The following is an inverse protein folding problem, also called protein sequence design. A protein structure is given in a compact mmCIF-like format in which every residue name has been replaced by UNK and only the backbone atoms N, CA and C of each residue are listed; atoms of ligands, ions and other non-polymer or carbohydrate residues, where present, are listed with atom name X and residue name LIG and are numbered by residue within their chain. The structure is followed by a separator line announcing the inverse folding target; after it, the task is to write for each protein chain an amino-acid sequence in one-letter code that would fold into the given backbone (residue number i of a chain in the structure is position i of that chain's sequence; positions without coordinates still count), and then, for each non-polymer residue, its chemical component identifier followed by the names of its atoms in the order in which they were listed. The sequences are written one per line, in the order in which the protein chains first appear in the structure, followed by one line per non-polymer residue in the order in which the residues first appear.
data_IF_457530894219
#
_entry.id   IF_457530894219
#
_cell.length_a   1.000
_cell.length_b   1.000
_cell.length_c   1.000
_cell.angle_alpha   90.00
_cell.angle_beta   90.00
_cell.angle_gamma   90.00
#
_symmetry.space_group_name_H-M   'P 1'
#
loop_
_entity.id
_entity.type
_entity.pdbx_description
1 polymer ?
#
# COMPACT_ATOMS: atom_id res chain seq x y z
N UNK A 1 3.04 13.89 -24.19
CA UNK A 1 4.33 14.04 -24.73
C UNK A 1 5.29 13.79 -23.25
N UNK A 2 6.26 12.76 -23.83
CA UNK A 2 7.44 12.36 -23.13
C UNK A 2 8.89 13.25 -23.42
N UNK A 3 9.53 13.77 -22.42
CA UNK A 3 10.94 14.47 -22.40
C UNK A 3 11.77 14.03 -21.85
N UNK A 4 13.08 13.47 -22.31
CA UNK A 4 14.23 13.27 -21.40
C UNK A 4 15.08 14.55 -21.19
N UNK A 5 15.63 14.14 -19.90
CA UNK A 5 16.50 15.34 -19.87
C UNK A 5 17.80 15.38 -18.88
N UNK A 6 18.97 15.54 -19.06
CA UNK A 6 19.93 15.86 -18.87
C UNK A 6 20.37 17.80 -18.23
N UNK A 7 20.71 17.71 -17.25
CA UNK A 7 20.74 18.34 -15.95
C UNK A 7 22.12 18.37 -16.07
N UNK A 8 23.13 19.57 -16.67
CA UNK A 8 24.29 19.59 -16.03
C UNK A 8 24.70 20.87 -15.44
N UNK A 9 25.03 21.29 -14.14
CA UNK A 9 24.98 22.90 -13.86
C UNK A 9 26.75 23.05 -13.89
N UNK A 10 27.03 24.35 -14.38
CA UNK A 10 28.70 24.51 -14.73
C UNK A 10 29.36 24.18 -13.66
N UNK A 11 30.48 23.47 -12.87
CA UNK A 11 31.95 23.72 -12.57
C UNK A 11 32.72 22.38 -12.62
N UNK A 12 33.43 22.28 -12.75
CA UNK A 12 34.37 21.29 -13.41
C UNK A 12 34.13 20.38 -14.56
N UNK A 13 35.55 20.22 -15.32
CA UNK A 13 35.29 19.31 -16.67
C UNK A 13 34.72 18.18 -16.43
N UNK A 14 33.41 17.81 -16.37
CA UNK A 14 33.10 16.33 -16.40
C UNK A 14 32.04 16.24 -17.78
N UNK A 15 32.50 15.47 -18.83
CA UNK A 15 32.16 15.09 -19.34
C UNK A 15 30.38 14.30 -19.16
N UNK A 16 29.58 14.87 -19.09
CA UNK A 16 28.36 13.86 -18.66
C UNK A 16 26.98 13.27 -19.83
N UNK A 17 28.08 12.31 -20.45
CA UNK A 17 27.07 11.63 -21.36
C UNK A 17 26.15 10.35 -20.98
N UNK A 18 25.08 10.50 -21.10
CA UNK A 18 23.92 9.68 -20.91
C UNK A 18 23.94 9.18 -22.26
N UNK A 19 23.70 8.04 -22.08
CA UNK A 19 23.58 7.34 -23.47
C UNK A 19 21.87 6.44 -23.19
N UNK A 20 21.03 6.74 -24.17
CA UNK A 20 19.48 6.13 -24.14
C UNK A 20 19.44 4.97 -24.95
N UNK A 21 19.39 3.51 -24.67
CA UNK A 21 19.17 2.58 -25.32
C UNK A 21 17.50 1.85 -25.47
N UNK A 22 17.33 1.05 -26.00
CA UNK A 22 15.91 -0.22 -25.80
C UNK A 22 15.20 0.99 -25.76
N UNK A 23 14.39 1.71 -25.85
CA UNK A 23 13.40 2.76 -25.53
C UNK A 23 12.25 2.11 -26.21
N UNK A 24 11.32 1.79 -25.66
CA UNK A 24 9.96 1.23 -25.81
C UNK A 24 8.73 1.91 -25.66
N UNK A 25 8.08 2.11 -25.61
CA UNK A 25 6.57 2.50 -25.32
C UNK A 25 5.57 1.88 -25.88
N UNK A 26 4.75 1.35 -24.81
CA UNK A 26 3.69 0.36 -25.21
C UNK A 26 2.53 0.65 -24.34
N UNK A 27 0.94 0.71 -25.94
CA UNK A 27 0.19 1.10 -25.42
C UNK A 27 -0.89 -0.27 -25.25
N UNK A 28 -1.83 -0.32 -24.42
CA UNK A 28 -2.75 -0.92 -24.54
C UNK A 28 -3.82 -0.83 -25.19
N UNK A 29 -4.24 -1.75 -25.82
CA UNK A 29 -5.32 -1.72 -26.75
C UNK A 29 -6.63 -1.26 -25.84
N UNK A 30 -7.97 -0.93 -26.63
CA UNK A 30 -9.07 -0.37 -25.96
C UNK A 30 -9.54 -1.47 -26.00
N UNK A 31 -9.72 -2.24 -25.38
CA UNK A 31 -10.90 -3.90 -25.85
C UNK A 31 -12.36 -2.97 -25.14
N UNK A 32 -13.16 -4.18 -26.00
CA UNK A 32 -14.95 -3.45 -25.70
C UNK A 32 -15.14 -3.97 -23.79
N UNK A 33 -15.97 -2.82 -23.64
CA UNK A 33 -16.47 -2.53 -22.51
C UNK A 33 -17.34 -3.42 -21.76
N UNK A 34 -16.82 -4.98 -22.28
CA UNK A 34 -17.63 -5.97 -21.51
C UNK A 34 -17.06 -6.82 -20.37
N UNK A 35 -16.05 -6.67 -19.85
CA UNK A 35 -15.05 -6.56 -18.52
C UNK A 35 -14.64 -5.40 -17.98
N UNK A 36 -14.69 -4.72 -16.99
CA UNK A 36 -13.70 -3.86 -16.37
C UNK A 36 -12.62 -4.05 -16.44
N UNK A 37 -11.66 -3.56 -17.49
CA UNK A 37 -9.87 -4.16 -17.67
C UNK A 37 -9.78 -2.79 -16.58
N UNK A 38 -9.17 -2.84 -15.47
CA UNK A 38 -9.03 -1.77 -14.79
C UNK A 38 -7.59 -1.97 -14.27
N UNK A 39 -6.48 -2.16 -14.62
CA UNK A 39 -5.00 -2.24 -14.05
C UNK A 39 -5.37 -1.17 -12.86
N UNK A 40 -5.82 -0.25 -12.40
CA UNK A 40 -5.76 -0.22 -11.00
C UNK A 40 -7.50 -0.24 -10.59
N UNK A 41 -7.64 -1.32 -9.56
CA UNK A 41 -9.13 -1.19 -9.35
C UNK A 41 -9.54 -0.20 -8.77
N UNK A 42 -10.92 0.73 -9.29
CA UNK A 42 -11.75 1.28 -8.76
C UNK A 42 -13.22 1.03 -8.93
N UNK A 43 -13.93 1.12 -7.69
CA UNK A 43 -15.56 1.11 -8.36
C UNK A 43 -15.93 2.36 -8.90
N UNK A 44 -16.82 2.84 -9.42
CA UNK A 44 -17.36 3.72 -9.87
C UNK A 44 -17.98 4.59 -8.95
N UNK A 45 -17.50 6.39 -8.78
CA UNK A 45 -17.56 6.75 -8.03
C UNK A 45 -17.33 7.13 -6.28
N UNK A 46 -16.43 5.70 -6.38
CA UNK A 46 -15.83 5.61 -4.81
C UNK A 46 -14.05 5.70 -4.80
N UNK A 47 -13.31 5.76 -3.68
CA UNK A 47 -11.88 5.74 -3.54
C UNK A 47 -11.65 4.00 -3.31
N UNK A 48 -10.61 3.68 -3.29
CA UNK A 48 -10.72 2.30 -2.76
C UNK A 48 -9.67 2.64 -1.36
N UNK A 49 -10.12 1.80 -0.44
CA UNK A 49 -9.75 1.87 1.18
C UNK A 49 -8.66 0.48 1.38
N UNK A 50 -8.99 0.57 2.50
CA UNK A 50 -8.09 -0.48 2.95
C UNK A 50 -8.30 -2.16 2.36
N UNK A 51 -7.36 -2.71 2.25
CA UNK A 51 -7.50 -4.07 1.46
C UNK A 51 -6.82 -5.21 2.76
N UNK A 52 -7.91 -6.21 2.81
CA UNK A 52 -7.48 -7.40 3.34
C UNK A 52 -7.57 -8.34 3.09
N UNK A 53 -6.38 -8.82 1.91
CA UNK A 53 -6.36 -9.75 0.98
C UNK A 53 -5.92 -11.30 1.38
N UNK A 54 -6.93 -12.33 0.58
CA UNK A 54 -6.94 -13.75 1.19
C UNK A 54 -6.61 -14.48 -0.45
N UNK A 55 -6.00 -15.29 -0.67
CA UNK A 55 -5.57 -15.97 -1.26
C UNK A 55 -6.51 -17.51 -1.21
N UNK A 56 -7.00 -17.90 -2.42
CA UNK A 56 -7.44 -19.51 -2.41
C UNK A 56 -7.44 -19.95 -4.01
N UNK A 57 -7.09 -21.41 -4.13
CA UNK A 57 -6.83 -21.66 -5.99
C UNK A 57 -5.58 -20.90 -6.17
N UNK A 58 -6.23 -20.25 -7.36
CA UNK A 58 -5.57 -18.81 -8.16
C UNK A 58 -5.72 -17.86 -8.26
N UNK A 59 -6.88 -17.82 -7.30
CA UNK A 59 -7.30 -16.45 -7.30
C UNK A 59 -7.34 -15.58 -5.59
N UNK A 60 -7.41 -13.94 -5.64
CA UNK A 60 -6.89 -13.01 -4.95
C UNK A 60 -8.06 -12.42 -4.62
N UNK A 61 -8.52 -12.78 -3.36
CA UNK A 61 -9.87 -12.40 -2.94
C UNK A 61 -9.55 -10.61 -2.11
N UNK A 62 -9.79 -9.77 -2.28
CA UNK A 62 -9.83 -8.43 -2.43
C UNK A 62 -11.03 -7.67 -1.21
N UNK A 63 -11.24 -8.14 -0.06
CA UNK A 63 -11.43 -7.49 0.77
C UNK A 63 -11.19 -5.88 1.10
N UNK A 64 -11.86 -4.90 1.18
CA UNK A 64 -12.01 -3.89 1.07
C UNK A 64 -12.70 -2.86 1.13
N UNK A 65 -12.29 -1.35 1.94
CA UNK A 65 -12.99 -0.59 2.11
C UNK A 65 -13.13 0.41 0.83
N UNK A 66 -14.82 0.99 1.09
CA UNK A 66 -14.81 2.27 -0.13
C UNK A 66 -15.26 3.68 0.71
N UNK A 67 -14.54 4.99 0.03
CA UNK A 67 -14.96 6.17 0.36
C UNK A 67 -15.66 6.50 -0.63
N UNK A 68 -16.78 7.20 -0.06
CA UNK A 68 -17.37 8.15 -1.04
C UNK A 68 -17.55 9.65 -0.47
N UNK A 69 -16.45 9.69 -0.42
CA UNK A 69 -15.87 11.37 0.04
C UNK A 69 -16.76 12.23 1.13
N UNK A 70 -17.95 11.89 0.94
CA UNK A 70 -19.26 12.87 1.70
C UNK A 70 -19.95 11.91 2.48
N UNK A 71 -20.42 11.99 3.61
CA UNK A 71 -19.68 13.17 4.44
C UNK A 71 -18.72 12.47 5.05
N UNK A 72 -17.90 14.21 5.20
CA UNK A 72 -15.96 13.45 5.84
C UNK A 72 -16.36 13.55 7.05
N UNK A 73 -15.30 12.57 7.67
CA UNK A 73 -14.42 12.16 7.13
C UNK A 73 -15.02 10.61 6.65
N UNK A 74 -14.19 9.72 5.79
CA UNK A 74 -14.35 8.25 5.21
C UNK A 74 -15.96 8.49 4.30
N UNK A 75 -16.46 9.34 4.25
CA UNK A 75 -17.99 9.13 3.17
C UNK A 75 -18.82 8.83 4.25
N UNK A 76 -19.53 8.00 3.49
CA UNK A 76 -21.49 7.13 4.06
C UNK A 76 -20.58 5.73 5.14
N UNK A 77 -20.99 5.58 5.59
CA UNK A 77 -20.42 4.52 6.43
C UNK A 77 -20.83 3.27 5.79
N UNK A 78 -19.53 2.40 5.39
CA UNK A 78 -19.47 1.20 5.10
C UNK A 78 -19.13 0.10 6.07
N UNK A 79 -19.29 -1.05 5.39
CA UNK A 79 -18.61 -2.45 5.61
C UNK A 79 -17.82 -3.10 4.47
N UNK A 80 -16.70 -4.18 4.27
CA UNK A 80 -16.28 -4.37 3.47
C UNK A 80 -16.71 -5.37 1.87
N UNK A 81 -16.40 -4.29 1.20
CA UNK A 81 -16.83 -5.10 -0.43
C UNK A 81 -15.58 -5.96 -0.75
N UNK A 82 -15.93 -6.57 -1.68
CA UNK A 82 -14.96 -7.77 -2.60
C UNK A 82 -14.99 -7.76 -3.82
N UNK A 83 -13.80 -7.54 -4.20
CA UNK A 83 -13.59 -7.97 -5.81
C UNK A 83 -12.57 -8.95 -6.05
N UNK A 84 -12.43 -10.02 -7.09
CA UNK A 84 -11.57 -11.08 -7.18
C UNK A 84 -11.39 -11.03 -8.13
N UNK A 85 -9.46 -11.16 -8.53
CA UNK A 85 -9.16 -11.15 -9.05
C UNK A 85 -7.83 -12.43 -9.31
N UNK A 86 -7.00 -13.04 -10.13
CA UNK A 86 -6.24 -14.14 -10.43
C UNK A 86 -4.94 -13.14 -11.53
N UNK A 87 -4.77 -11.86 -12.19
CA UNK A 87 -4.07 -11.17 -12.17
C UNK A 87 -3.30 -9.77 -12.18
N UNK A 88 -4.56 -9.37 -11.37
CA UNK A 88 -4.13 -7.90 -11.19
C UNK A 88 -4.49 -6.83 -12.46
N UNK A 89 -5.11 -7.17 -13.34
CA UNK A 89 -5.40 -6.93 -14.67
C UNK A 89 -6.71 -6.87 -14.89
N UNK A 90 -7.40 -8.13 -14.45
CA UNK A 90 -9.33 -8.51 -14.41
C UNK A 90 -9.80 -8.63 -13.64
N UNK A 91 -10.50 -8.19 -12.49
CA UNK A 91 -11.55 -7.91 -11.66
C UNK A 91 -12.77 -8.46 -11.95
N UNK A 92 -13.52 -9.27 -10.57
CA UNK A 92 -14.70 -9.24 -10.82
C UNK A 92 -15.18 -8.79 -9.53
N UNK A 93 -16.47 -7.63 -9.21
CA UNK A 93 -17.06 -7.36 -8.29
C UNK A 93 -17.92 -8.26 -8.09
N UNK A 94 -17.68 -8.31 -6.47
CA UNK A 94 -18.71 -9.38 -5.54
C UNK A 94 -19.97 -8.45 -4.71
N UNK A 95 -19.44 -7.28 -5.12
CA UNK A 95 -21.04 -6.11 -3.95
C UNK A 95 -20.06 -6.69 -2.37
N UNK A 96 -20.60 -6.17 -1.20
CA UNK A 96 -20.77 -5.84 0.20
C UNK A 96 -20.51 -7.88 0.31
N UNK A 97 -19.43 -8.21 0.83
CA UNK A 97 -19.22 -9.38 2.00
C UNK A 97 -19.29 -9.33 3.06
N UNK A 98 -18.96 -7.94 3.28
CA UNK A 98 -18.77 -8.27 5.07
C UNK A 98 -20.05 -6.63 5.59
N UNK A 99 -21.27 -6.71 5.68
CA UNK A 99 -21.92 -5.43 5.95
C UNK A 99 -21.94 -5.01 7.04
N UNK A 100 -21.53 -3.41 6.95
CA UNK A 100 -21.58 -2.89 8.27
C UNK A 100 -23.02 -2.85 8.97
N UNK A 101 -23.11 -2.63 10.24
CA UNK A 101 -24.33 -2.83 12.09
C UNK A 101 -25.28 -1.40 11.33
N UNK A 102 -25.91 -1.00 12.23
CA UNK A 102 -26.70 0.16 12.49
C UNK A 102 -25.99 1.16 12.74
N UNK A 103 -26.54 2.81 12.75
CA UNK A 103 -25.64 3.75 13.06
C UNK A 103 -25.37 3.45 14.57
N UNK A 104 -26.43 2.91 15.25
CA UNK A 104 -26.57 2.35 16.96
C UNK A 104 -25.49 1.34 17.39
N UNK A 105 -25.29 0.58 16.26
CA UNK A 105 -24.08 -0.46 16.53
C UNK A 105 -23.14 -0.16 16.47
N UNK A 106 -21.57 -0.93 17.05
CA UNK A 106 -20.29 -0.86 17.16
C UNK A 106 -19.63 -0.79 15.88
N UNK A 107 -20.11 -1.28 14.66
CA UNK A 107 -19.61 -1.39 13.49
C UNK A 107 -20.24 -0.75 12.47
N UNK A 108 -20.77 1.02 13.37
CA UNK A 108 -21.26 1.86 11.97
C UNK A 108 -20.34 1.82 10.82
N UNK A 109 -18.95 1.65 10.98
CA UNK A 109 -18.54 1.65 10.36
C UNK A 109 -17.56 0.57 10.66
N UNK A 110 -16.95 -0.63 9.19
CA UNK A 110 -16.20 -1.55 9.48
C UNK A 110 -14.69 -1.11 9.02
N UNK A 111 -13.57 -0.71 10.00
CA UNK A 111 -12.25 -0.71 9.53
C UNK A 111 -11.59 -1.57 9.29
N UNK A 112 -10.04 -1.63 9.03
CA UNK A 112 -9.46 -2.65 8.70
C UNK A 112 -9.44 -4.33 9.58
N UNK A 113 -8.78 -5.38 8.82
CA UNK A 113 -8.74 -6.02 9.66
C UNK A 113 -7.68 -7.32 9.10
N UNK A 114 -8.00 -8.10 9.18
CA UNK A 114 -7.98 -9.01 8.36
C UNK A 114 -8.57 -10.57 8.27
N UNK A 115 -8.03 -11.51 7.29
CA UNK A 115 -8.62 -12.57 6.75
C UNK A 115 -7.92 -13.72 7.01
N UNK A 116 -8.19 -14.73 7.17
CA UNK A 116 -7.22 -15.68 7.64
C UNK A 116 -8.08 -17.22 7.41
N UNK A 117 -7.37 -18.84 7.36
CA UNK A 117 -8.48 -19.69 7.22
C UNK A 117 -7.63 -20.89 8.97
N UNK A 118 -8.59 -20.92 9.37
CA UNK A 118 -8.75 -21.95 10.59
C UNK A 118 -9.63 -23.01 11.16
N UNK A 119 -9.40 -24.08 11.26
CA UNK A 119 -10.26 -24.63 12.26
C UNK A 119 -10.87 -25.28 10.81
N UNK A 120 -10.63 -25.41 9.69
CA UNK A 120 -11.84 -25.76 8.50
C UNK A 120 -12.99 -24.90 8.11
N UNK A 121 -12.48 -23.35 8.73
CA UNK A 121 -13.61 -22.21 8.36
C UNK A 121 -12.60 -21.24 7.95
N UNK A 122 -13.27 -20.36 7.29
CA UNK A 122 -12.45 -18.57 7.08
C UNK A 122 -12.89 -17.65 8.26
N UNK A 123 -11.90 -17.06 8.80
CA UNK A 123 -12.27 -16.05 10.08
C UNK A 123 -11.56 -14.72 9.55
N UNK A 124 -12.25 -13.49 9.98
CA UNK A 124 -12.18 -11.81 10.12
C UNK A 124 -12.07 -12.02 11.40
N UNK A 125 -10.83 -10.85 12.14
CA UNK A 125 -11.24 -9.85 12.96
C UNK A 125 -10.83 -8.93 12.18
N UNK A 126 -11.52 -8.01 12.73
CA UNK A 126 -11.52 -6.19 11.91
C UNK A 126 -11.95 -5.48 13.29
N UNK A 127 -11.68 -4.23 12.90
CA UNK A 127 -12.17 -2.97 13.73
C UNK A 127 -13.54 -2.63 13.42
N UNK A 128 -14.58 -3.04 14.53
CA UNK A 128 -15.82 -1.69 15.00
C UNK A 128 -15.55 -0.50 15.27
N UNK A 129 -15.97 0.37 14.17
CA UNK A 129 -15.83 1.71 14.50
C UNK A 129 -17.52 2.50 14.62
N UNK A 130 -17.77 2.87 15.95
CA UNK A 130 -18.75 4.19 15.94
C UNK A 130 -18.54 5.48 16.08
N UNK A 131 -18.59 6.17 15.36
CA UNK A 131 -18.11 8.08 15.95
C UNK A 131 -18.95 8.38 16.55
N UNK A 132 -19.91 8.57 17.06
CA UNK A 132 -20.61 8.72 18.14
C UNK A 132 -20.55 8.22 19.46
N UNK A 133 -20.03 6.94 19.56
CA UNK A 133 -19.67 6.18 21.15
C UNK A 133 -18.69 7.23 22.17
N UNK A 134 -17.84 7.73 21.14
CA UNK A 134 -17.15 8.54 22.58
C UNK A 134 -17.65 9.59 22.98
N UNK A 135 -19.24 10.42 22.51
CA UNK A 135 -20.27 11.30 23.08
C UNK A 135 -20.98 10.82 24.16
N UNK A 136 -20.66 9.08 24.23
CA UNK A 136 -21.24 8.72 25.11
C UNK A 136 -21.05 8.11 26.32
N UNK A 137 -19.24 8.11 26.21
CA UNK A 137 -18.27 7.38 27.04
C UNK A 137 -17.53 6.45 26.72
N UNK A 138 -17.79 5.75 25.26
CA UNK A 138 -17.99 4.76 25.40
C UNK A 138 -16.74 4.36 24.28
N UNK A 139 -15.96 3.57 24.10
CA UNK A 139 -14.59 3.26 22.97
C UNK A 139 -15.37 2.93 21.64
N UNK A 140 -14.97 4.36 20.65
CA UNK A 140 -14.94 4.36 19.32
C UNK A 140 -14.74 2.88 18.71
N UNK A 141 -13.57 2.49 19.19
CA UNK A 141 -12.87 1.31 18.14
C UNK A 141 -12.55 0.00 18.77
N UNK A 142 -13.44 -1.15 18.63
CA UNK A 142 -13.05 -2.49 19.54
C UNK A 142 -12.86 -3.16 18.10
N UNK A 143 -12.19 -4.73 18.31
CA UNK A 143 -12.44 -5.50 17.80
C UNK A 143 -13.14 -6.42 17.84
N UNK A 144 -13.79 -7.08 17.10
CA UNK A 144 -15.30 -8.00 16.16
C UNK A 144 -14.52 -9.05 15.50
N UNK A 145 -15.49 -10.36 15.38
CA UNK A 145 -15.34 -10.96 14.55
C UNK A 145 -16.42 -11.75 13.71
N UNK A 146 -16.06 -12.24 12.83
CA UNK A 146 -16.77 -12.74 11.46
C UNK A 146 -16.35 -14.11 11.30
N UNK A 147 -17.09 -15.00 10.90
CA UNK A 147 -17.01 -16.46 10.24
C UNK A 147 -17.52 -16.44 8.66
N UNK A 148 -16.83 -17.80 7.49
CA UNK A 148 -17.48 -17.86 6.48
C UNK A 148 -17.25 -19.44 6.23
N UNK A 149 -17.71 -20.10 5.71
CA UNK A 149 -17.66 -21.55 4.79
C UNK A 149 -17.06 -20.94 3.21
N UNK A 150 -16.96 -20.14 2.95
CA UNK A 150 -17.10 -19.77 1.79
C UNK A 150 -16.28 -18.57 1.11
N UNK A 151 -16.04 -18.09 2.01
CA UNK A 151 -15.00 -16.19 1.33
C UNK A 151 -16.48 -15.42 0.94
N UNK A 152 -17.49 -15.95 1.25
CA UNK A 152 -18.65 -14.52 0.32
C UNK A 152 -19.93 -14.20 1.55
N UNK A 153 -19.70 -15.52 2.30
CA UNK A 153 -20.85 -15.33 3.03
C UNK A 153 -20.65 -15.27 4.47
N UNK A 154 -20.88 -14.34 5.52
CA UNK A 154 -19.92 -14.17 6.51
C UNK A 154 -21.06 -13.75 7.58
N UNK A 155 -20.92 -14.62 8.80
CA UNK A 155 -21.28 -14.59 9.94
C UNK A 155 -20.75 -13.85 11.47
N UNK A 156 -21.27 -12.75 11.53
CA UNK A 156 -20.73 -12.05 12.97
C UNK A 156 -21.23 -12.70 14.21
N UNK A 157 -20.05 -13.19 14.72
CA UNK A 157 -19.82 -13.90 15.83
C UNK A 157 -20.56 -13.29 17.25
N UNK A 158 -21.08 -12.00 17.13
CA UNK A 158 -21.27 -11.11 18.33
C UNK A 158 -21.08 -11.88 19.76
N UNK A 159 -20.67 -10.74 20.58
CA UNK A 159 -20.55 -10.99 21.90
C UNK A 159 -19.24 -11.96 22.15
N UNK A 160 -18.67 -12.67 21.52
CA UNK A 160 -17.70 -13.65 22.29
C UNK A 160 -16.44 -13.14 22.01
N UNK A 161 -16.11 -12.75 20.85
CA UNK A 161 -14.82 -11.73 20.82
C UNK A 161 -14.71 -10.73 20.18
N UNK A 162 -14.94 -9.94 21.45
CA UNK A 162 -14.89 -8.59 21.04
C UNK A 162 -13.77 -7.94 22.16
N UNK A 163 -12.65 -6.89 21.53
CA UNK A 163 -11.48 -6.69 22.08
C UNK A 163 -11.57 -5.45 22.33
N UNK A 164 -11.66 -4.73 23.47
CA UNK A 164 -11.82 -3.49 23.98
C UNK A 164 -10.60 -2.99 24.27
N UNK A 165 -10.21 -1.31 23.76
CA UNK A 165 -8.86 -1.13 24.15
C UNK A 165 -8.56 -1.29 25.86
N UNK A 166 -7.30 -1.47 25.57
CA UNK A 166 -6.69 -1.75 27.26
C UNK A 166 -6.09 -0.98 28.04
N UNK A 167 -5.57 -0.76 29.44
CA UNK A 167 -5.32 0.15 30.44
C UNK A 167 -4.17 0.59 29.78
N UNK A 168 -3.87 2.13 29.25
CA UNK A 168 -2.82 2.69 29.09
C UNK A 168 -2.29 3.03 27.50
N UNK A 169 -3.51 2.40 26.53
CA UNK A 169 -3.94 2.44 25.14
C UNK A 169 -5.15 3.75 24.80
N UNK A 170 -4.27 4.12 23.62
CA UNK A 170 -5.83 5.38 22.90
C UNK A 170 -7.13 4.10 23.13
N UNK A 171 -7.91 4.95 23.30
CA UNK A 171 -9.33 4.36 23.03
C UNK A 171 -10.20 4.21 21.39
N UNK A 172 -9.70 5.88 21.05
CA UNK A 172 -9.89 5.99 19.61
C UNK A 172 -8.64 5.53 18.58
N UNK A 173 -7.88 5.05 18.80
CA UNK A 173 -6.76 4.30 18.30
C UNK A 173 -6.31 2.85 18.55
N UNK A 174 -7.28 1.83 18.32
CA UNK A 174 -7.09 0.44 18.75
C UNK A 174 -7.64 -0.31 17.50
N UNK A 175 -7.23 -0.75 16.58
CA UNK A 175 -7.70 -0.81 15.21
C UNK A 175 -6.60 -1.92 14.32
N UNK A 176 -7.14 -2.19 13.39
CA UNK A 176 -6.23 -2.90 12.53
C UNK A 176 -5.81 -4.47 12.76
N UNK A 177 -6.53 -5.62 13.17
CA UNK A 177 -6.02 -7.00 14.03
C UNK A 177 -5.34 -7.41 12.48
N UNK A 178 -4.15 -8.02 13.05
CA UNK A 178 -4.10 -9.46 12.21
C UNK A 178 -3.35 -10.47 12.53
N UNK A 179 -3.61 -11.67 11.80
CA UNK A 179 -3.49 -13.18 12.76
C UNK A 179 -3.08 -13.76 11.88
N UNK A 180 -1.81 -14.41 12.92
CA UNK A 180 -0.74 -15.58 12.38
C UNK A 180 -0.97 -16.88 13.10
N UNK A 181 -0.96 -17.86 12.67
CA UNK A 181 -0.14 -19.02 13.30
C UNK A 181 1.27 -18.93 13.53
N UNK A 182 1.72 -19.27 15.07
CA UNK A 182 3.00 -19.37 15.41
C UNK A 182 3.31 -20.31 15.72
N UNK A 183 3.64 -21.02 14.66
CA UNK A 183 4.72 -22.54 14.76
C UNK A 183 5.27 -22.75 15.72
N UNK A 184 6.41 -21.93 16.21
CA UNK A 184 7.34 -22.64 17.02
C UNK A 184 6.43 -22.58 18.70
N UNK A 185 5.52 -21.77 19.02
CA UNK A 185 4.74 -21.94 20.21
C UNK A 185 3.18 -22.64 20.17
N UNK A 186 2.76 -22.99 18.86
CA UNK A 186 1.67 -23.79 18.78
C UNK A 186 0.86 -22.78 19.16
N UNK A 187 -0.02 -21.43 19.25
CA UNK A 187 -0.51 -20.45 19.20
C UNK A 187 -1.23 -19.40 17.94
N UNK A 188 -2.04 -18.95 18.20
CA UNK A 188 -2.74 -18.21 17.27
C UNK A 188 -1.68 -16.89 17.85
N UNK A 189 -1.37 -15.81 17.39
CA UNK A 189 -0.65 -14.61 17.26
C UNK A 189 -1.53 -13.61 16.66
N UNK A 190 -2.28 -12.64 17.74
CA UNK A 190 -3.10 -11.27 16.30
C UNK A 190 -2.06 -10.50 17.02
N UNK A 191 -1.83 -9.44 16.13
CA UNK A 191 -1.25 -8.12 16.34
C UNK A 191 -2.02 -7.06 15.61
N UNK A 192 -2.26 -5.97 16.69
CA UNK A 192 -2.81 -4.39 16.15
C UNK A 192 -2.28 -3.68 16.63
N UNK A 193 -2.67 -2.53 15.38
CA UNK A 193 -2.22 -1.06 15.54
C UNK A 193 -2.95 -0.51 16.79
N UNK A 194 -2.55 0.21 17.53
CA UNK A 194 -2.40 1.16 18.46
C UNK A 194 -1.60 2.67 18.95
N UNK A 195 -1.52 2.94 19.91
CA UNK A 195 -0.57 4.15 20.41
C UNK A 195 -0.45 4.15 21.92
N UNK A 196 0.07 4.84 22.43
CA UNK A 196 -0.22 5.31 24.08
C UNK A 196 -0.88 6.19 23.97
N UNK A 197 -2.05 6.36 25.26
CA UNK A 197 -3.19 6.54 25.85
C UNK A 197 -2.02 8.15 25.86
N UNK A 198 -3.11 9.36 25.63
CA UNK A 198 -2.59 10.52 25.96
C UNK A 198 -2.40 11.45 24.84
N UNK A 199 -1.64 12.72 24.81
CA UNK A 199 -1.52 13.46 23.92
C UNK A 199 -0.95 12.81 22.73
N UNK A 200 -1.15 12.61 21.62
CA UNK A 200 -0.81 12.66 20.45
C UNK A 200 0.70 13.00 19.97
N UNK A 201 1.86 12.27 19.94
CA UNK A 201 2.70 12.58 19.75
C UNK A 201 3.67 11.72 19.04
N UNK A 202 4.80 11.89 18.10
CA UNK A 202 5.56 11.52 17.05
C UNK A 202 6.24 9.93 17.83
N UNK A 203 6.13 9.49 19.13
CA UNK A 203 6.54 7.93 20.00
C UNK A 203 5.50 7.74 20.52
N UNK A 204 4.32 7.88 20.17
CA UNK A 204 3.06 6.95 20.86
C UNK A 204 3.25 6.06 20.03
N UNK A 205 3.20 5.54 19.04
CA UNK A 205 2.87 4.27 17.89
C UNK A 205 3.11 2.88 18.54
N UNK A 206 2.40 1.98 18.95
CA UNK A 206 2.48 1.01 19.70
C UNK A 206 2.05 -0.12 18.49
N UNK A 207 2.63 -1.29 18.01
CA UNK A 207 2.00 -2.89 17.85
C UNK A 207 1.79 -3.50 19.38
N UNK A 208 0.67 -4.19 19.24
CA UNK A 208 0.48 -4.83 20.81
C UNK A 208 -0.14 -6.00 20.40
N UNK A 209 -0.39 -7.26 21.26
CA UNK A 209 -0.30 -8.34 20.64
C UNK A 209 -1.87 -9.33 21.82
N UNK A 210 -1.77 -10.21 21.00
CA UNK A 210 -2.85 -11.43 21.70
C UNK A 210 -2.83 -12.71 21.70
N UNK A 211 -2.59 -13.63 22.12
CA UNK A 211 -2.41 -14.79 22.17
C UNK A 211 -3.49 -15.82 21.84
N UNK A 212 -4.05 -17.11 21.39
CA UNK A 212 -4.68 -18.15 21.93
C UNK A 212 -4.07 -19.18 20.98
N UNK A 213 -4.94 -20.52 22.02
CA UNK A 213 -4.95 -21.96 21.19
C UNK A 213 -5.92 -22.23 20.42
N UNK A 214 -7.01 -21.83 20.82
CA UNK A 214 -8.45 -22.04 20.32
C UNK A 214 -9.52 -20.97 19.62
N UNK A 215 -8.93 -19.83 19.42
CA UNK A 215 -9.51 -18.62 18.71
C UNK A 215 -10.18 -18.28 19.20
N UNK A 216 -10.31 -19.29 20.52
CA UNK A 216 -11.84 -18.13 20.87
C UNK A 216 -11.40 -17.71 22.99
N UNK A 217 -10.19 -18.00 23.64
CA UNK A 217 -9.92 -17.77 24.12
C UNK A 217 -7.90 -17.26 24.34
N UNK A 218 -8.46 -15.76 24.01
CA UNK A 218 -7.27 -15.04 23.77
C UNK A 218 -7.10 -14.30 25.40
N UNK A 219 -5.44 -13.91 25.12
CA UNK A 219 -4.85 -13.32 26.50
C UNK A 219 -4.19 -12.42 25.73
N UNK A 220 -3.89 -11.09 26.68
CA UNK A 220 -3.53 -9.75 26.10
C UNK A 220 -2.24 -9.63 26.39
N UNK A 221 -0.91 -9.84 25.77
CA UNK A 221 0.13 -9.87 26.29
C UNK A 221 1.01 -8.56 25.79
N UNK A 222 0.58 -7.03 26.08
CA UNK A 222 0.82 -5.68 25.61
C UNK A 222 1.22 -5.68 24.50
N UNK A 223 2.55 -4.85 24.86
CA UNK A 223 3.74 -4.37 23.72
C UNK A 223 3.82 -5.84 22.84
N UNK A 224 4.02 -5.95 21.08
CA UNK A 224 4.49 -6.67 20.35
C UNK A 224 5.77 -5.68 20.16
N UNK A 225 5.67 -4.21 19.59
CA UNK A 225 6.59 -3.45 19.15
C UNK A 225 6.47 -2.26 19.57
N UNK A 226 7.24 -1.80 20.35
CA UNK A 226 7.37 0.06 20.61
C UNK A 226 8.54 0.49 20.88
N UNK A 227 8.58 0.68 19.23
CA UNK A 227 10.50 1.15 18.86
C UNK A 227 10.12 2.80 19.71
N UNK A 228 9.50 3.59 20.37
CA UNK A 228 9.15 4.88 20.65
C UNK A 228 9.28 6.01 19.23
N UNK A 229 8.84 5.04 18.23
CA UNK A 229 8.67 6.11 16.34
C UNK A 229 7.03 5.90 16.33
N UNK A 230 6.82 6.77 15.18
CA UNK A 230 5.82 7.03 14.93
C UNK A 230 4.52 7.68 16.15
N UNK A 231 3.60 8.29 15.44
CA UNK A 231 2.37 8.50 15.93
C UNK A 231 1.40 7.17 16.71
N UNK A 232 1.01 6.76 15.05
CA UNK A 232 0.44 5.39 15.37
C UNK A 232 1.54 4.14 14.41
N UNK A 233 0.61 3.04 14.87
CA UNK A 233 1.42 2.09 13.92
C UNK A 233 0.12 1.01 13.20
N UNK A 234 -0.51 1.96 12.11
CA UNK A 234 -1.36 1.11 11.29
C UNK A 234 -1.31 -0.13 10.34
N UNK A 235 -2.40 -0.71 10.36
CA UNK A 235 -1.96 -1.73 9.65
C UNK A 235 -0.78 -2.88 9.60
N UNK A 236 -0.77 -3.35 10.91
CA UNK A 236 0.65 -4.15 11.23
C UNK A 236 0.67 -5.56 10.39
N UNK A 237 1.43 -5.66 9.84
CA UNK A 237 1.68 -7.25 8.93
C UNK A 237 2.59 -8.23 9.32
N UNK A 238 2.89 -9.33 9.64
CA UNK A 238 3.68 -10.40 10.24
C UNK A 238 3.53 -11.35 9.10
N UNK A 239 5.04 -11.75 8.77
CA UNK A 239 5.35 -12.88 7.63
C UNK A 239 6.80 -13.72 7.89
N UNK A 240 6.90 -14.57 7.44
CA UNK A 240 8.63 -15.14 7.50
C UNK A 240 8.82 -15.58 5.68
N UNK A 241 9.96 -15.15 5.56
CA UNK A 241 10.79 -15.53 4.06
C UNK A 241 12.10 -16.37 4.22
N UNK A 242 12.36 -17.22 3.94
CA UNK A 242 13.19 -17.91 4.52
C UNK A 242 13.27 -17.67 6.16
N UNK A 243 14.40 -17.70 6.83
CA UNK A 243 15.03 -17.41 8.30
C UNK A 243 14.74 -15.73 8.70
N UNK A 244 14.10 -14.99 7.68
CA UNK A 244 13.92 -13.84 8.60
C UNK A 244 12.09 -13.60 8.39
N UNK A 245 11.41 -13.28 9.54
CA UNK A 245 10.88 -12.36 9.94
C UNK A 245 10.31 -10.88 9.58
N UNK A 246 9.09 -10.52 9.16
CA UNK A 246 9.04 -9.20 9.01
C UNK A 246 7.75 -8.56 9.20
N UNK A 247 8.14 -7.43 10.21
CA UNK A 247 6.81 -6.78 10.45
C UNK A 247 6.83 -4.93 9.29
N UNK A 248 5.91 -5.58 9.16
CA UNK A 248 5.22 -4.19 8.39
C UNK A 248 4.11 -3.23 8.66
N UNK A 249 3.93 -2.08 8.63
CA UNK A 249 3.35 -0.97 9.09
C UNK A 249 3.43 0.04 8.16
N UNK A 250 1.76 0.61 8.14
CA UNK A 250 1.91 2.00 7.96
C UNK A 250 1.99 3.16 9.17
N UNK A 251 3.12 3.39 8.65
CA UNK A 251 3.17 5.21 10.05
C UNK A 251 2.48 6.01 9.84
N UNK A 252 1.59 6.45 10.71
CA UNK A 252 0.85 7.41 11.05
C UNK A 252 1.58 8.86 11.39
N UNK A 253 2.05 9.17 10.95
CA UNK A 253 2.98 9.97 10.94
C UNK A 253 3.10 11.98 10.26
N UNK A 254 4.26 12.42 9.54
CA UNK A 254 4.32 13.27 8.94
C UNK A 254 4.77 12.82 7.36
N UNK A 255 5.10 11.21 7.36
CA UNK A 255 5.98 10.57 6.67
C UNK A 255 4.92 10.06 5.85
N UNK A 256 3.20 9.32 6.46
CA UNK A 256 2.68 8.53 5.37
C UNK A 256 3.20 7.63 4.39
N UNK A 257 3.70 6.66 5.07
CA UNK A 257 4.25 5.87 4.29
C UNK A 257 4.18 4.80 5.06
N UNK A 258 4.41 3.53 4.29
CA UNK A 258 4.74 2.10 4.71
C UNK A 258 6.23 1.69 4.98
N UNK A 259 6.12 0.91 5.76
CA UNK A 259 7.80 0.96 6.72
C UNK A 259 7.94 -0.60 7.07
N UNK A 260 9.03 -1.40 6.73
CA UNK A 260 9.52 -2.56 7.75
C UNK A 260 10.25 -2.81 8.45
N UNK A 261 10.38 -3.66 9.10
CA UNK A 261 11.46 -4.17 10.22
C UNK A 261 11.36 -5.82 9.88
N UNK A 262 12.44 -6.35 10.32
CA UNK A 262 13.21 -7.61 10.14
C UNK A 262 13.87 -8.10 11.11
N UNK A 263 13.41 -9.25 11.51
CA UNK A 263 14.16 -10.06 12.15
C UNK A 263 14.11 -11.94 11.99
N UNK A 264 15.37 -11.94 13.11
CA UNK A 264 15.24 -13.48 12.99
C UNK A 264 14.42 -14.62 13.64
N UNK A 265 13.77 -13.62 14.52
CA UNK A 265 13.03 -13.85 15.81
C UNK A 265 11.51 -13.10 15.69
N UNK A 266 10.14 -13.69 16.02
CA UNK A 266 9.12 -12.71 16.29
C UNK A 266 9.22 -12.27 17.61
N UNK A 267 10.06 -12.71 18.44
CA UNK A 267 10.38 -11.93 19.67
C UNK A 267 11.33 -10.88 19.41
N UNK A 268 11.86 -10.69 18.33
CA UNK A 268 12.92 -9.54 17.93
C UNK A 268 14.00 -10.18 18.55
N UNK A 269 15.33 -9.09 18.87
CA UNK A 269 14.91 -7.43 18.05
C UNK A 269 14.83 -7.27 16.30
N UNK A 270 13.72 -6.01 16.08
CA UNK A 270 13.40 -5.98 15.43
C UNK A 270 14.64 -4.79 14.64
N UNK A 271 15.27 -5.12 13.68
CA UNK A 271 15.41 -4.45 12.76
C UNK A 271 15.30 -3.33 11.42
N UNK A 272 15.72 -2.42 11.64
CA UNK A 272 15.26 -1.24 9.96
C UNK A 272 16.70 -1.27 9.56
N UNK A 273 16.17 -1.67 8.09
CA UNK A 273 17.40 -1.80 7.34
C UNK A 273 17.29 -0.36 6.67
N UNK A 274 18.51 0.42 5.78
CA UNK A 274 18.79 1.19 5.05
C UNK A 274 17.64 1.79 4.65
N UNK A 275 17.02 1.50 3.84
CA UNK A 275 16.24 1.25 2.82
C UNK A 275 15.24 0.28 3.49
N UNK A 276 13.91 0.83 4.08
CA UNK A 276 13.08 0.09 5.07
C UNK A 276 11.58 0.87 4.52
N UNK A 277 11.33 1.38 3.51
CA UNK A 277 10.18 1.66 2.82
C UNK A 277 9.81 0.71 1.61
N UNK A 278 8.37 0.68 1.46
CA UNK A 278 8.28 0.28 0.31
C UNK A 278 7.68 1.04 -0.45
N UNK A 279 7.53 1.70 -2.59
CA UNK A 279 7.46 2.48 -3.20
C UNK A 279 7.56 4.26 -2.38
N UNK A 280 6.98 4.97 -2.61
CA UNK A 280 7.15 6.45 -2.01
C UNK A 280 6.21 6.74 -1.37
N UNK A 281 6.41 8.22 -0.40
CA UNK A 281 5.18 9.07 -0.04
C UNK A 281 4.16 8.27 -0.19
N UNK A 282 2.81 8.00 0.65
CA UNK A 282 1.30 8.53 0.21
C UNK A 282 1.64 6.77 -0.42
N UNK A 283 1.91 5.99 -0.67
CA UNK A 283 1.44 4.23 -0.59
C UNK A 283 1.33 4.12 0.27
N UNK A 284 -0.41 3.51 0.69
CA UNK A 284 -0.61 3.35 1.73
C UNK A 284 -1.09 2.30 2.93
N UNK A 285 -1.31 1.47 3.62
CA UNK A 285 -2.56 0.98 4.39
C UNK A 285 -2.14 -0.48 3.60
N UNK A 286 -1.03 -1.26 3.12
CA UNK A 286 -0.64 -2.20 2.80
C UNK A 286 -0.97 -3.69 3.80
N UNK A 287 -1.46 -4.38 3.02
CA UNK A 287 -1.04 -5.52 3.74
C UNK A 287 -0.55 -7.10 2.62
N UNK A 288 0.29 -7.98 3.05
CA UNK A 288 0.85 -8.92 1.94
C UNK A 288 -0.14 -10.40 2.27
N UNK A 289 -0.29 -10.96 1.06
CA UNK A 289 -0.80 -12.20 1.11
C UNK A 289 0.34 -13.53 0.18
N UNK A 290 0.57 -14.30 0.32
CA UNK A 290 1.03 -15.22 0.11
C UNK A 290 0.81 -16.66 -0.65
N UNK A 291 0.19 -16.24 -2.16
CA UNK A 291 -0.58 -17.76 -3.07
C UNK A 291 0.56 -18.35 -4.10
N UNK A 292 0.53 -19.10 -4.34
CA UNK A 292 1.42 -20.18 -4.98
C UNK A 292 2.86 -19.55 -5.28
N UNK A 293 3.77 -19.49 -3.83
CA UNK A 293 4.56 -18.81 -3.55
C UNK A 293 5.45 -17.39 -4.23
N UNK A 294 3.98 -16.57 -4.61
CA UNK A 294 4.34 -15.36 -5.14
C UNK A 294 3.51 -14.73 -4.16
N UNK A 295 4.30 -13.77 -3.19
CA UNK A 295 3.46 -12.61 -2.37
C UNK A 295 3.62 -11.34 -2.91
N UNK A 296 2.37 -10.66 -2.73
CA UNK A 296 1.70 -9.75 -2.55
C UNK A 296 1.58 -8.70 -1.83
N UNK A 297 2.26 -7.70 -2.07
CA UNK A 297 1.35 -6.25 -1.31
C UNK A 297 0.67 -5.41 -1.91
N UNK A 298 -0.84 -5.67 -0.93
CA UNK A 298 -1.92 -4.73 -1.10
C UNK A 298 -2.33 -3.58 -0.64
N UNK A 299 -2.05 -2.37 -1.71
CA UNK A 299 -1.99 -1.12 -0.65
C UNK A 299 -2.72 -0.09 -1.67
N UNK A 300 -2.80 1.21 -1.53
CA UNK A 300 -3.70 2.17 -2.44
C UNK A 300 -2.30 3.47 -2.23
N UNK A 301 -2.89 4.11 -3.58
CA UNK A 301 -2.59 5.66 -3.67
C UNK A 301 -2.91 6.17 -3.36
N UNK A 302 -2.92 7.32 -2.41
CA UNK A 302 -4.07 8.46 -2.15
C UNK A 302 -4.58 9.39 -3.11
N UNK A 303 -5.85 10.05 -3.30
CA UNK A 303 -6.22 10.72 -4.01
C UNK A 303 -5.57 12.24 -3.87
N UNK A 304 -5.91 13.61 -4.22
CA UNK A 304 -5.93 14.84 -3.44
C UNK A 304 -7.37 15.43 -3.24
N UNK A 305 -7.29 16.16 -2.54
CA UNK A 305 -8.91 16.89 -2.53
C UNK A 305 -8.81 17.91 -3.73
N UNK A 306 -9.95 17.39 -4.32
CA UNK A 306 -10.62 18.69 -5.44
C UNK A 306 -9.72 17.99 -6.89
N UNK A 307 -8.63 16.66 -6.81
CA UNK A 307 -8.28 16.01 -7.81
C UNK A 307 -7.31 17.40 -8.44
N UNK A 308 -6.50 18.39 -7.14
CA UNK A 308 -5.42 18.97 -7.57
C UNK A 308 -3.89 18.79 -7.11
N UNK A 309 -2.96 18.70 -7.74
CA UNK A 309 -1.84 18.06 -7.61
C UNK A 309 -1.28 18.82 -5.80
N UNK A 310 -2.01 20.35 -5.49
CA UNK A 310 -1.88 21.03 -4.74
C UNK A 310 -2.57 20.56 -3.90
N UNK A 311 -3.56 20.29 -3.83
CA UNK A 311 -4.20 19.91 -2.54
C UNK A 311 -3.62 18.65 -1.37
N UNK A 312 -4.17 18.39 -0.22
CA UNK A 312 -3.63 17.47 0.76
C UNK A 312 -4.04 16.31 0.52
N UNK A 313 -3.42 14.58 0.75
CA UNK A 313 -3.86 14.07 0.54
C UNK A 313 -5.56 13.40 1.07
N UNK A 314 -5.81 13.09 0.76
CA UNK A 314 -7.71 11.94 1.22
C UNK A 314 -6.85 10.76 1.67
N UNK A 315 -7.78 10.35 2.74
CA UNK A 315 -7.93 8.86 2.49
C UNK A 315 -8.44 7.97 1.38
N UNK A 316 -7.89 6.63 0.96
CA UNK A 316 -8.64 6.16 0.57
C UNK A 316 -7.88 6.44 -1.08
N UNK A 317 -7.65 6.20 -2.45
CA UNK A 317 -7.54 6.34 -3.07
C UNK A 317 -7.78 5.00 -4.64
N UNK A 318 -6.70 4.80 -4.95
CA UNK A 318 -6.56 3.78 -6.27
C UNK A 318 -5.40 2.65 -5.77
N UNK A 319 -6.20 1.46 -5.86
CA UNK A 319 -5.33 0.55 -5.55
C UNK A 319 -4.27 0.06 -6.41
N UNK A 320 -3.34 -0.34 -5.84
CA UNK A 320 -2.05 -0.59 -6.17
C UNK A 320 -1.60 -2.06 -5.93
N UNK A 321 -1.27 -2.72 -6.34
CA UNK A 321 -0.63 -3.71 -6.11
C UNK A 321 0.70 -4.56 -6.52
N UNK A 322 1.87 -4.43 -5.54
CA UNK A 322 3.65 -5.34 -5.86
C UNK A 322 3.54 -6.52 -5.24
N UNK A 323 4.65 -7.06 -6.05
CA UNK A 323 4.95 -8.24 -5.91
C UNK A 323 6.39 -8.15 -5.18
N UNK A 324 5.83 -8.48 -3.77
CA UNK A 324 7.42 -8.50 -2.87
C UNK A 324 8.42 -9.71 -3.16
N UNK A 325 9.87 -9.03 -2.66
CA UNK A 325 11.06 -10.02 -3.56
C UNK A 325 11.61 -10.10 -2.46
N UNK A 326 12.51 -10.87 -1.70
CA UNK A 326 13.35 -10.75 -0.59
C UNK A 326 14.67 -11.22 -1.40
N UNK A 327 15.46 -9.97 -1.54
CA UNK A 327 17.15 -9.45 -2.09
C UNK A 327 17.99 -10.68 -1.28
N UNK A 328 19.51 -10.77 -1.43
CA UNK A 328 20.28 -11.98 -0.74
C UNK A 328 20.76 -11.73 0.75
N UNK A 329 20.72 -10.31 0.72
CA UNK A 329 20.84 -9.74 2.49
C UNK A 329 19.73 -10.20 3.41
N UNK A 330 18.66 -10.53 2.95
CA UNK A 330 17.62 -10.64 3.60
C UNK A 330 16.41 -9.35 3.37
N UNK A 331 16.91 -8.40 2.84
CA UNK A 331 16.01 -6.91 2.58
C UNK A 331 15.08 -7.18 1.76
N UNK A 332 13.88 -6.27 1.93
CA UNK A 332 12.72 -6.79 0.76
C UNK A 332 12.91 -5.39 -0.24
N UNK A 333 12.61 -6.12 -1.64
CA UNK A 333 11.91 -5.48 -2.50
C UNK A 333 10.29 -5.49 -3.22
N UNK A 334 9.80 -4.19 -4.01
CA UNK A 334 8.95 -4.37 -4.71
C UNK A 334 9.02 -4.25 -6.26
N UNK A 335 8.60 -4.89 -6.77
CA UNK A 335 8.01 -4.86 -8.41
C UNK A 335 6.25 -5.18 -8.69
N UNK A 336 6.09 -4.99 -9.97
CA UNK A 336 5.19 -5.10 -10.87
C UNK A 336 4.94 -6.39 -11.25
N UNK A 337 4.16 -6.46 -10.33
CA UNK A 337 3.34 -8.30 -10.58
C UNK A 337 3.56 -8.68 -12.39
N UNK A 338 3.92 -9.79 -12.84
CA UNK A 338 4.05 -9.97 -14.14
C UNK A 338 2.97 -10.37 -14.86
N UNK A 339 2.05 -10.39 -14.56
CA UNK A 339 0.48 -10.37 -15.72
C UNK A 339 0.53 -9.01 -15.77
N UNK A 340 0.64 -7.98 -14.77
CA UNK A 340 0.38 -6.52 -14.88
C UNK A 340 1.44 -5.78 -16.22
N UNK A 341 2.59 -6.50 -15.77
CA UNK A 341 3.61 -6.09 -17.19
C UNK A 341 3.34 -6.85 -18.43
N UNK A 342 2.89 -7.74 -18.54
CA UNK A 342 2.79 -8.58 -19.70
C UNK A 342 1.09 -8.08 -20.51
N UNK A 343 0.52 -7.48 -19.41
CA UNK A 343 -1.21 -7.23 -20.03
C UNK A 343 -0.85 -5.70 -20.87
N UNK A 344 0.67 -5.11 -21.17
CA UNK A 344 0.56 -4.17 -22.25
C UNK A 344 1.37 -5.17 -23.64
N UNK A 345 0.66 -4.77 -24.94
CA UNK A 345 1.37 -5.27 -26.44
C UNK A 345 2.28 -4.21 -26.64
N UNK A 346 3.18 -4.88 -27.63
CA UNK A 346 4.29 -3.96 -28.01
C UNK A 346 3.76 -2.38 -28.81
N UNK A 347 4.34 -1.55 -28.52
CA UNK A 347 4.81 -0.55 -28.41
C UNK A 347 5.20 0.01 -29.80
N UNK A 348 5.67 1.85 -29.83
CA UNK A 348 6.60 2.30 -30.02
C UNK A 348 8.12 2.36 -29.69
N UNK A 349 8.83 2.21 -31.05
CA UNK A 349 10.60 1.99 -30.13
C UNK A 349 10.95 3.78 -31.05
N UNK A 350 11.60 4.52 -29.62
CA UNK A 350 12.53 5.39 -29.87
C UNK A 350 14.09 4.66 -30.77
N UNK A 351 14.33 5.85 -31.52
CA UNK A 351 15.92 5.58 -31.80
C UNK A 351 16.62 5.61 -30.46
N UNK A 352 18.22 5.12 -30.68
CA UNK A 352 19.21 5.45 -29.35
C UNK A 352 19.42 6.54 -29.76
N UNK A 353 19.41 7.20 -28.28
CA UNK A 353 20.20 8.58 -27.92
C UNK A 353 21.47 8.87 -27.51
N UNK A 354 22.07 9.82 -27.51
CA UNK A 354 23.52 10.31 -26.56
C UNK A 354 22.95 11.65 -26.40
N UNK A 355 22.92 11.72 -25.16
CA UNK A 355 23.08 13.41 -24.40
C UNK A 355 24.32 13.48 -24.00
N UNK A 356 25.06 14.49 -24.41
CA UNK A 356 26.66 14.89 -24.02
C UNK A 356 26.24 16.51 -23.85
N UNK A 357 26.10 17.09 -22.35
CA UNK A 357 25.80 18.39 -22.46
C UNK A 357 26.56 18.39 -20.82
N UNK A 358 27.85 19.09 -20.99
CA UNK A 358 28.94 19.26 -19.80
C UNK A 358 28.55 20.53 -19.52
N UNK A 359 27.57 22.06 -19.75
CA UNK A 359 27.48 22.90 -19.12
C UNK A 359 25.90 23.36 -19.12
N UNK A 360 24.83 23.04 -20.25
CA UNK A 360 23.83 23.33 -20.44
C UNK A 360 22.84 22.06 -19.64
N UNK A 361 21.38 21.88 -19.80
CA UNK A 361 20.47 20.95 -19.80
C UNK A 361 19.73 20.90 -21.36
N UNK A 362 20.10 19.87 -21.71
CA UNK A 362 19.46 18.98 -22.90
C UNK A 362 18.27 18.24 -22.68
N UNK A 363 16.96 18.54 -24.05
CA UNK A 363 16.26 18.30 -24.02
C UNK A 363 16.25 17.62 -25.10
N UNK A 364 14.98 16.27 -25.20
CA UNK A 364 14.66 15.32 -26.55
C UNK A 364 13.60 14.79 -26.00
N UNK A 365 12.26 15.19 -27.02
CA UNK A 365 11.30 14.13 -27.22
C UNK A 365 11.38 12.96 -27.62
N UNK A 366 11.22 12.10 -27.19
CA UNK A 366 10.71 10.23 -27.27
C UNK A 366 9.45 10.47 -28.06
N UNK A 367 8.45 10.84 -27.19
CA UNK A 367 7.40 10.81 -28.34
C UNK A 367 6.28 11.73 -28.17
N UNK A 368 5.78 11.80 -29.48
CA UNK A 368 4.57 13.36 -29.03
C UNK A 368 3.21 12.92 -28.58
N UNK A 369 3.15 12.01 -28.54
CA UNK A 369 1.08 11.47 -27.90
C UNK A 369 1.62 10.26 -27.06
N UNK A 370 0.93 9.80 -25.97
CA UNK A 370 0.89 8.79 -25.17
C UNK A 370 -0.40 8.26 -25.03
N UNK A 371 -0.67 7.19 -24.39
CA UNK A 371 -2.04 6.79 -24.24
C UNK A 371 -2.16 7.46 -22.55
N UNK A 372 -3.65 7.69 -21.85
CA UNK A 372 -3.18 7.73 -20.66
C UNK A 372 -2.84 6.57 -19.47
N UNK A 373 -2.42 5.61 -20.37
CA UNK A 373 -2.54 4.25 -19.94
C UNK A 373 -1.10 3.70 -20.52
N UNK A 374 0.42 3.58 -19.97
CA UNK A 374 1.60 2.92 -20.66
C UNK A 374 2.68 2.36 -19.97
N UNK A 375 3.35 1.34 -20.58
CA UNK A 375 4.36 0.82 -20.51
C UNK A 375 5.73 1.29 -20.86
N UNK A 376 6.51 2.98 -20.32
CA UNK A 376 7.95 2.87 -20.45
C UNK A 376 9.15 1.93 -20.01
N UNK A 377 9.72 1.32 -21.30
CA UNK A 377 11.47 0.85 -20.69
C UNK A 377 12.36 1.64 -21.48
N UNK A 378 13.30 1.70 -21.03
CA UNK A 378 14.48 1.89 -21.50
C UNK A 378 15.91 1.72 -20.82
N UNK A 379 16.88 1.45 -21.28
CA UNK A 379 18.03 1.16 -20.95
C UNK A 379 18.77 2.58 -21.17
N UNK A 380 19.17 3.07 -19.53
CA UNK A 380 20.20 4.14 -19.51
C UNK A 380 21.46 3.64 -19.10
N UNK A 381 22.37 4.23 -19.75
CA UNK A 381 24.02 4.39 -19.17
C UNK A 381 24.49 6.25 -19.03
N UNK A 382 25.40 6.19 -18.05
CA UNK A 382 25.70 7.05 -17.66
C UNK A 382 27.33 7.18 -17.22
N UNK A 383 27.74 8.59 -17.66
CA UNK A 383 29.61 8.71 -17.49
C UNK A 383 29.41 9.19 -16.56
N UNK A 384 31.05 8.87 -15.12
CA UNK A 384 31.14 9.38 -14.32
C UNK A 384 31.07 10.77 -14.28
N UNK A 385 30.55 11.52 -13.50
CA UNK A 385 30.72 12.79 -13.06
C UNK A 385 29.19 12.95 -13.44
N UNK A 386 28.64 11.87 -14.26
CA UNK A 386 26.89 12.77 -14.19
C UNK A 386 26.27 13.20 -13.48
N UNK A 387 25.81 14.37 -12.91
CA UNK A 387 24.96 14.84 -11.87
C UNK A 387 23.59 13.88 -11.45
N UNK A 388 22.79 14.26 -12.63
CA UNK A 388 21.30 14.20 -12.57
C UNK A 388 20.82 13.84 -14.21
N UNK A 389 19.29 12.84 -14.20
CA UNK A 389 18.85 12.56 -15.61
C UNK A 389 17.16 12.81 -14.91
N UNK A 390 16.77 12.54 -16.19
CA UNK A 390 15.50 12.32 -15.74
C UNK A 390 14.43 11.92 -17.02
N UNK A 391 13.19 11.42 -16.76
CA UNK A 391 12.04 11.44 -17.84
C UNK A 391 11.05 12.32 -17.52
N UNK A 392 10.03 13.14 -18.57
CA UNK A 392 9.05 13.73 -18.22
C UNK A 392 7.96 13.70 -19.11
N UNK A 393 7.08 13.41 -18.34
CA UNK A 393 5.49 13.05 -19.28
C UNK A 393 4.33 14.37 -18.84
N UNK A 394 3.41 13.90 -20.13
CA UNK A 394 2.20 14.91 -19.35
C UNK A 394 2.75 16.61 -19.82
N UNK A 395 3.89 16.93 -20.45
CA UNK A 395 4.13 18.31 -20.70
C UNK A 395 2.91 18.73 -21.31
N UNK A 396 2.41 19.94 -20.61
CA UNK A 396 1.59 20.85 -20.79
C UNK A 396 2.00 21.89 -21.77
N UNK A 397 1.76 22.06 -22.71
CA UNK A 397 2.83 22.89 -23.99
C UNK A 397 2.63 24.56 -23.79
N UNK A 398 1.15 24.84 -23.00
CA UNK A 398 0.80 26.03 -22.78
C UNK A 398 1.76 26.83 -20.97
N UNK A 399 1.45 26.03 -20.36
CA UNK A 399 1.75 26.34 -19.04
C UNK A 399 3.36 25.76 -18.46
N UNK A 400 3.64 24.75 -19.37
CA UNK A 400 5.27 23.77 -19.40
C UNK A 400 5.20 23.30 -17.90
N UNK A 401 3.82 22.98 -17.30
CA UNK A 401 3.21 21.95 -16.53
C UNK A 401 3.52 20.62 -16.84
N UNK A 402 4.06 19.50 -16.00
CA UNK A 402 4.46 18.15 -16.65
C UNK A 402 4.39 17.51 -14.81
N UNK A 403 4.92 16.02 -14.83
CA UNK A 403 5.03 15.44 -14.00
C UNK A 403 6.88 14.61 -14.71
N UNK A 404 7.46 14.61 -13.60
CA UNK A 404 8.66 13.65 -14.09
C UNK A 404 9.33 12.98 -13.11
N UNK A 405 10.05 11.93 -13.36
CA UNK A 405 11.02 11.27 -12.26
C UNK A 405 12.90 11.89 -12.90
N UNK A 406 13.23 12.15 -11.48
CA UNK A 406 14.58 12.74 -11.66
C UNK A 406 15.61 12.11 -11.09
N UNK A 407 16.13 11.32 -11.41
CA UNK A 407 17.85 10.65 -11.09
C UNK A 407 18.68 11.60 -10.46
N UNK A 408 18.89 11.88 -9.64
CA UNK A 408 20.25 12.35 -9.03
C UNK A 408 21.34 11.68 -8.44
N UNK A 409 22.37 11.17 -9.44
CA UNK A 409 23.01 10.73 -9.31
C UNK A 409 23.94 10.79 -8.35
N UNK A 410 24.55 11.78 -8.08
CA UNK A 410 25.69 12.59 -6.80
C UNK A 410 25.17 11.74 -5.60
N UNK A 411 23.81 11.99 -5.34
CA UNK A 411 22.84 12.13 -3.75
C UNK A 411 22.59 10.35 -4.02
N UNK A 412 22.47 9.47 -5.25
CA UNK A 412 21.81 8.04 -5.02
C UNK A 412 20.22 8.19 -4.59
N UNK A 413 19.61 9.36 -5.08
CA UNK A 413 18.10 9.21 -5.03
C UNK A 413 17.74 9.33 -6.35
N UNK A 414 16.18 9.01 -6.52
CA UNK A 414 15.44 9.60 -7.43
C UNK A 414 13.80 9.92 -6.85
N UNK A 415 13.46 10.97 -7.52
CA UNK A 415 11.74 11.80 -7.14
C UNK A 415 11.42 11.72 -8.20
N UNK A 416 9.71 11.53 -7.91
CA UNK A 416 8.91 11.87 -8.45
C UNK A 416 8.62 13.38 -8.35
N UNK A 417 7.83 14.07 -9.53
CA UNK A 417 7.92 15.27 -8.87
C UNK A 417 7.02 16.31 -10.23
N UNK A 418 6.04 17.24 -9.78
CA UNK A 418 5.70 18.27 -10.86
C UNK A 418 6.89 18.92 -11.44
N UNK A 419 6.95 19.75 -12.27
CA UNK A 419 8.01 20.68 -13.01
C UNK A 419 7.07 21.67 -13.84
N UNK A 420 7.21 22.86 -13.84
CA UNK A 420 7.90 23.66 -12.36
C UNK A 420 7.12 23.20 -10.80
N UNK A 421 8.16 23.72 -10.06
CA UNK A 421 7.99 23.52 -8.51
C UNK A 421 7.52 24.75 -8.33
#
# INVERSE_FOLDING_TARGET
MSVFHGLAQPLYRCNSIVTVSNVSHIERKKQEEKFMTKLYYQFPNTWFGDCMPFGKGDQFYLFHQRDTRKPCPFGEPFGWDLAVTSDFVHYEDKGTALPRGTDEEQDQFIFAGSVFEAEGKYHIFYTGFNRDYPKLGKASQVLMHAESDDLLNWTKTQDKLTFTPQEGYDPDDWRDPFVIWNEEKQEYLLVLGTRKAGPKEQQTGRTVKFTSKDLKNWKFEGDFWAPGLFTMHEMPDLFQIGDWWYHIISEYSDGNKMVYRMSKSLDGPWIAPADDAFDGRAYYAGRTFCLNGQRILFGWVPTKEDCDDRGNFEWAGTFVAHEVYQREDGTLGVRIPDTVWNAFEEGEKAEDMVIDTPYARQEQILFNDTTDLFRFEADVEFSEGTRSFGLRFYENEETGQSYQYLFNIKENRYRFETSPN
#
